data_IF_507616919351
#
_entry.id   IF_507616919351
#
_cell.length_a   1.000
_cell.length_b   1.000
_cell.length_c   1.000
_cell.angle_alpha   90.00
_cell.angle_beta   90.00
_cell.angle_gamma   90.00
#
_symmetry.space_group_name_H-M   'P 1'
#
loop_
_entity.id
_entity.type
_entity.pdbx_description
1 polymer ?
#
# COMPACT_ATOMS: atom_id res chain seq x y z
N UNK A 1 -7.98 -21.36 13.35
CA UNK A 1 -9.27 -20.78 13.60
C UNK A 1 -9.83 -20.43 12.06
N UNK A 2 -9.97 -21.28 11.01
CA UNK A 2 -11.00 -21.93 10.62
C UNK A 2 -10.03 -22.66 9.38
N UNK A 3 -9.80 -23.96 9.61
CA UNK A 3 -9.83 -24.86 8.40
C UNK A 3 -9.53 -26.82 8.95
N UNK A 4 -10.33 -26.68 9.52
CA UNK A 4 -10.75 -28.25 9.97
C UNK A 4 -11.37 -29.25 9.21
N UNK A 5 -10.32 -29.97 7.85
CA UNK A 5 -10.53 -31.28 7.91
C UNK A 5 -12.13 -31.67 7.68
N UNK A 6 -12.70 -31.76 6.39
CA UNK A 6 -13.57 -33.01 6.37
C UNK A 6 -13.14 -34.06 6.42
N UNK A 7 -13.29 -34.67 7.44
CA UNK A 7 -13.20 -36.44 7.70
C UNK A 7 -14.71 -37.00 7.21
N UNK A 8 -14.33 -37.52 6.05
CA UNK A 8 -15.67 -38.38 5.34
C UNK A 8 -15.48 -39.55 6.72
N UNK A 9 -17.32 -39.53 6.98
CA UNK A 9 -17.98 -40.68 7.36
C UNK A 9 -19.46 -40.77 6.98
N UNK A 10 -20.07 -41.38 6.80
CA UNK A 10 -21.35 -41.77 6.90
C UNK A 10 -22.02 -41.36 6.17
N UNK A 11 -22.86 -42.17 5.34
CA UNK A 11 -24.06 -42.39 4.33
C UNK A 11 -25.68 -41.67 4.93
N UNK A 12 -26.46 -40.74 5.15
CA UNK A 12 -27.82 -40.83 5.23
C UNK A 12 -28.53 -39.73 4.49
N UNK A 13 -29.24 -40.09 4.14
CA UNK A 13 -30.49 -39.34 3.06
C UNK A 13 -30.81 -38.45 3.90
N UNK A 14 -30.89 -37.28 3.70
CA UNK A 14 -32.06 -36.37 4.11
C UNK A 14 -32.06 -34.98 3.01
N UNK A 15 -33.43 -34.91 2.50
CA UNK A 15 -33.75 -33.50 1.60
C UNK A 15 -33.57 -32.36 2.59
N UNK A 16 -33.14 -31.72 1.66
CA UNK A 16 -33.15 -30.13 2.33
C UNK A 16 -33.45 -28.96 0.28
N UNK A 17 -34.89 -29.19 0.50
CA UNK A 17 -35.63 -28.27 0.05
C UNK A 17 -36.22 -26.83 0.77
N UNK A 18 -35.59 -25.78 -0.29
CA UNK A 18 -35.93 -24.62 0.09
C UNK A 18 -34.82 -23.18 0.88
N UNK A 19 -33.91 -22.29 -0.09
CA UNK A 19 -35.35 -21.31 -0.91
C UNK A 19 -33.80 -21.00 -1.78
N UNK A 20 -34.23 -20.98 -3.03
CA UNK A 20 -33.63 -20.13 -4.04
C UNK A 20 -34.21 -19.00 -4.39
N UNK A 21 -33.96 -17.88 -5.10
CA UNK A 21 -34.70 -16.74 -5.72
C UNK A 21 -34.73 -15.84 -4.16
N UNK A 22 -34.42 -14.23 -4.37
CA UNK A 22 -34.49 -13.64 -5.21
C UNK A 22 -32.86 -12.46 -5.03
N UNK A 23 -32.01 -12.22 -6.15
CA UNK A 23 -30.68 -11.16 -6.19
C UNK A 23 -30.89 -10.63 -7.56
N UNK A 24 -31.56 -9.86 -7.29
CA UNK A 24 -31.69 -8.89 -8.77
C UNK A 24 -30.60 -8.50 -8.99
N UNK A 25 -29.87 -8.99 -10.20
CA UNK A 25 -29.14 -8.09 -11.15
C UNK A 25 -29.29 -7.08 -11.52
N UNK A 26 -28.77 -6.05 -10.70
CA UNK A 26 -28.59 -5.27 -11.16
C UNK A 26 -27.17 -4.99 -11.44
N UNK A 27 -26.52 -4.50 -12.90
CA UNK A 27 -25.41 -4.20 -13.69
C UNK A 27 -24.51 -2.86 -12.38
N UNK A 28 -23.56 -3.72 -12.09
CA UNK A 28 -22.68 -2.80 -11.32
C UNK A 28 -22.03 -1.97 -12.96
N UNK A 29 -22.62 -0.81 -12.99
CA UNK A 29 -21.47 0.20 -14.07
C UNK A 29 -20.16 0.25 -12.78
N UNK A 30 -19.23 0.20 -13.59
CA UNK A 30 -18.24 0.84 -13.01
C UNK A 30 -17.99 1.98 -12.96
N UNK A 31 -18.55 2.73 -12.08
CA UNK A 31 -18.39 4.69 -11.38
C UNK A 31 -16.46 4.49 -11.65
N UNK A 32 -16.17 4.46 -12.43
CA UNK A 32 -14.78 5.04 -12.42
C UNK A 32 -15.06 6.30 -12.61
N UNK A 33 -15.41 7.33 -11.71
CA UNK A 33 -15.45 8.75 -11.88
C UNK A 33 -13.96 9.08 -11.99
N UNK A 34 -13.45 9.51 -13.09
CA UNK A 34 -12.38 10.23 -13.41
C UNK A 34 -11.86 10.64 -12.22
N UNK A 35 -10.91 10.78 -11.35
CA UNK A 35 -10.54 11.70 -10.47
C UNK A 35 -9.94 12.71 -10.61
N UNK A 36 -10.37 13.76 -11.11
CA UNK A 36 -9.63 14.88 -11.65
C UNK A 36 -8.52 15.27 -11.27
N UNK A 37 -7.20 14.53 -11.73
CA UNK A 37 -5.83 15.35 -11.50
C UNK A 37 -5.99 17.11 -10.97
N UNK A 38 -6.24 17.31 -10.28
CA UNK A 38 -6.23 18.84 -10.11
C UNK A 38 -4.63 19.37 -10.25
N UNK A 39 -4.42 20.28 -10.84
CA UNK A 39 -3.12 21.11 -10.93
C UNK A 39 -3.03 21.73 -10.02
N UNK A 40 -2.97 21.70 -9.01
CA UNK A 40 -3.79 22.75 -8.24
C UNK A 40 -2.23 22.69 -7.36
N UNK A 41 -1.77 23.67 -7.57
CA UNK A 41 -0.60 24.29 -6.73
C UNK A 41 0.34 23.87 -6.59
N UNK A 42 1.70 24.27 -6.55
CA UNK A 42 2.82 24.56 -6.46
C UNK A 42 3.88 24.73 -4.98
N UNK A 43 2.15 24.78 -3.83
CA UNK A 43 2.59 25.38 -2.66
C UNK A 43 2.16 24.02 -1.54
N UNK A 44 2.17 23.03 -1.42
CA UNK A 44 1.98 22.58 0.04
C UNK A 44 2.78 21.80 0.31
N UNK A 45 3.43 21.96 2.14
CA UNK A 45 3.86 21.51 2.66
C UNK A 45 3.70 19.97 3.03
N UNK A 46 4.59 19.12 2.41
CA UNK A 46 4.67 17.60 2.62
C UNK A 46 4.98 16.48 3.59
N UNK A 47 4.29 16.20 4.41
CA UNK A 47 4.94 15.67 6.09
C UNK A 47 4.97 14.41 6.21
N UNK A 48 5.82 13.55 6.34
CA UNK A 48 6.12 12.18 6.96
C UNK A 48 6.20 11.83 8.03
N UNK A 49 5.42 12.16 8.70
CA UNK A 49 5.26 12.61 10.80
C UNK A 49 6.65 13.79 10.74
N UNK A 50 7.69 13.78 11.62
CA UNK A 50 8.53 14.69 11.61
C UNK A 50 9.44 15.39 10.55
N UNK A 51 9.75 14.41 8.77
CA UNK A 51 9.94 14.81 8.09
C UNK A 51 9.58 15.55 7.24
N UNK A 52 10.37 16.62 6.98
CA UNK A 52 9.59 17.46 5.69
C UNK A 52 9.80 16.88 4.29
N UNK A 53 8.85 16.99 3.64
CA UNK A 53 9.47 16.08 1.95
C UNK A 53 9.83 17.20 0.78
N UNK A 54 10.30 17.06 0.02
CA UNK A 54 10.22 17.99 -1.13
C UNK A 54 9.44 17.39 -2.35
N UNK A 55 8.25 17.99 -2.90
CA UNK A 55 8.06 17.88 -3.86
C UNK A 55 7.96 16.86 -5.09
N UNK A 56 9.32 17.63 -5.42
CA UNK A 56 10.02 17.43 -6.36
C UNK A 56 11.18 15.89 -6.35
N UNK A 57 11.21 15.65 -5.24
CA UNK A 57 12.04 14.39 -4.87
C UNK A 57 11.27 13.00 -4.30
N UNK A 58 10.74 13.23 -3.27
CA UNK A 58 9.60 12.12 -2.50
C UNK A 58 9.02 12.29 -3.79
N UNK A 59 7.91 12.72 -4.02
CA UNK A 59 6.11 12.52 -4.21
C UNK A 59 5.78 12.55 -5.48
N UNK A 60 4.86 11.47 -6.00
CA UNK A 60 4.63 11.32 -7.19
C UNK A 60 3.49 10.87 -7.63
N UNK A 61 2.11 11.42 -6.43
CA UNK A 61 1.14 11.40 -6.26
C UNK A 61 0.50 11.94 -5.51
N UNK A 62 -0.76 13.04 -5.68
CA UNK A 62 -1.14 13.52 -5.19
C UNK A 62 -3.18 13.65 -5.10
N UNK A 63 -3.67 13.34 -4.45
CA UNK A 63 -4.99 13.22 -3.94
C UNK A 63 -5.65 14.36 -3.19
N UNK A 64 -6.53 14.33 -2.99
CA UNK A 64 -7.57 15.43 -2.03
C UNK A 64 -7.41 15.32 -0.72
N UNK A 65 -6.81 13.90 0.20
CA UNK A 65 -6.48 13.93 1.37
C UNK A 65 -5.20 13.01 1.71
N UNK A 66 -4.93 12.59 -0.14
CA UNK A 66 -3.48 11.39 0.57
C UNK A 66 -2.42 12.02 -0.44
N UNK A 67 -1.15 11.73 -0.60
CA UNK A 67 -0.15 11.58 -1.37
C UNK A 67 1.02 10.27 -1.45
N UNK A 68 1.13 9.75 -2.43
CA UNK A 68 2.13 8.93 -2.53
C UNK A 68 3.62 9.20 -2.96
N UNK A 69 4.60 8.77 -2.20
CA UNK A 69 5.58 8.75 -1.89
C UNK A 69 6.96 7.63 -2.45
N UNK A 70 8.15 8.17 -2.66
CA UNK A 70 8.85 7.04 -3.11
C UNK A 70 9.92 6.84 -1.44
N UNK A 71 10.10 5.34 -1.24
CA UNK A 71 10.60 5.05 -0.24
C UNK A 71 12.16 4.99 -0.17
N UNK A 72 12.71 5.72 1.18
CA UNK A 72 14.32 6.06 1.24
C UNK A 72 14.67 4.43 0.58
N UNK A 73 14.53 3.17 1.58
CA UNK A 73 15.25 2.00 1.51
C UNK A 73 13.65 0.92 0.75
N UNK A 74 13.56 1.09 -0.10
CA UNK A 74 12.49 -0.14 -0.86
C UNK A 74 12.80 -1.77 -0.26
N UNK A 75 11.96 -2.39 -0.19
CA UNK A 75 11.64 -4.09 -0.34
C UNK A 75 12.50 -4.97 -0.95
N UNK A 76 11.79 -4.44 -2.40
CA UNK A 76 11.50 -4.38 -3.94
C UNK A 76 11.35 -3.53 -4.69
N UNK A 77 11.78 -3.46 -6.33
CA UNK A 77 11.45 -2.64 -6.90
C UNK A 77 9.96 -2.42 -7.04
N UNK A 78 9.74 -0.64 -6.75
CA UNK A 78 8.28 -0.02 -6.81
C UNK A 78 7.98 -0.50 -5.56
N UNK A 79 8.30 -0.43 -4.53
CA UNK A 79 7.99 -0.31 -3.17
C UNK A 79 7.94 1.17 -2.61
N UNK A 80 6.28 1.76 -2.41
CA UNK A 80 6.47 2.89 -2.54
C UNK A 80 5.25 2.98 -1.06
N UNK A 81 5.17 4.28 -0.72
CA UNK A 81 4.20 4.46 0.69
C UNK A 81 3.48 5.53 -0.19
N UNK A 82 2.07 5.36 0.68
CA UNK A 82 0.57 6.17 0.43
C UNK A 82 0.41 6.42 1.95
N UNK A 83 0.64 7.96 2.00
CA UNK A 83 0.35 8.72 3.53
C UNK A 83 -0.81 9.81 3.39
N UNK A 84 -1.59 9.91 4.33
CA UNK A 84 -2.56 11.29 4.53
C UNK A 84 -1.92 12.33 4.64
N UNK A 85 -2.60 13.52 4.22
CA UNK A 85 -1.81 14.65 4.26
C UNK A 85 -2.27 15.52 5.99
N UNK A 86 -2.94 14.74 6.83
CA UNK A 86 -3.04 15.41 8.25
C UNK A 86 -1.81 14.45 8.50
N UNK A 87 -1.46 14.53 9.71
CA UNK A 87 -0.19 14.07 10.31
C UNK A 87 -1.24 13.25 11.51
N UNK A 88 -1.55 12.53 11.64
CA UNK A 88 -1.84 11.38 12.58
C UNK A 88 -1.15 9.74 13.01
N UNK A 89 -1.08 9.82 13.54
CA UNK A 89 0.29 8.30 14.15
C UNK A 89 -0.66 7.46 14.27
N UNK A 90 -1.93 7.31 14.58
CA UNK A 90 -2.86 5.99 14.64
C UNK A 90 -3.65 5.68 13.90
N UNK A 91 -4.07 4.49 12.88
CA UNK A 91 -5.41 4.70 11.80
C UNK A 91 -6.62 4.59 12.48
N UNK A 92 -6.79 4.87 13.85
CA UNK A 92 -8.14 4.89 14.02
C UNK A 92 -8.06 6.74 14.52
N UNK A 93 -7.70 7.24 14.27
CA UNK A 93 -7.14 8.70 14.21
C UNK A 93 -7.84 9.36 12.77
N UNK A 94 -8.01 8.49 11.58
CA UNK A 94 -8.29 8.58 10.48
C UNK A 94 -10.18 9.11 10.10
N UNK A 95 -9.95 10.32 9.85
CA UNK A 95 -11.83 10.77 9.27
C UNK A 95 -12.05 9.26 8.45
N UNK A 96 -13.48 9.12 8.59
CA UNK A 96 -13.93 8.17 7.12
C UNK A 96 -13.66 8.40 5.60
N UNK A 97 -13.76 9.93 5.66
CA UNK A 97 -13.28 10.54 4.21
C UNK A 97 -11.51 9.75 4.43
N UNK A 98 -10.85 10.60 4.72
CA UNK A 98 -9.35 10.42 4.68
C UNK A 98 -9.14 8.69 4.54
N UNK A 99 -10.03 7.86 5.33
CA UNK A 99 -9.86 6.86 5.58
C UNK A 99 -10.03 5.88 3.88
N UNK A 100 -10.88 6.81 3.24
CA UNK A 100 -11.48 6.35 2.37
C UNK A 100 -10.67 6.94 0.90
N UNK A 101 -9.77 8.38 1.00
CA UNK A 101 -9.18 8.59 0.29
C UNK A 101 -7.78 7.87 -0.03
N UNK A 102 -7.26 7.78 1.28
CA UNK A 102 -6.29 6.85 1.26
C UNK A 102 -5.98 5.33 0.49
N UNK A 103 -7.08 4.79 0.87
CA UNK A 103 -7.51 3.24 0.18
C UNK A 103 -7.88 3.41 -1.39
N UNK A 104 -8.33 4.38 -1.92
CA UNK A 104 -8.48 4.42 -2.84
C UNK A 104 -7.13 5.14 -3.86
N UNK A 105 -6.42 5.77 -3.32
CA UNK A 105 -5.14 6.17 -3.72
C UNK A 105 -4.16 4.78 -3.55
N UNK A 106 -4.28 4.29 -3.04
CA UNK A 106 -3.53 2.86 -2.45
C UNK A 106 -3.93 1.83 -3.78
N UNK A 107 -5.43 1.66 -3.57
CA UNK A 107 -5.82 1.12 -4.83
C UNK A 107 -4.95 1.48 -6.49
N UNK A 108 -4.94 3.03 -6.69
CA UNK A 108 -5.03 3.47 -8.05
C UNK A 108 -3.64 3.40 -8.21
N UNK A 109 -2.60 3.75 -6.96
CA UNK A 109 -0.70 3.59 -7.26
C UNK A 109 -1.09 2.27 -7.51
N UNK A 110 -1.31 1.14 -6.77
CA UNK A 110 -1.11 -0.28 -6.94
C UNK A 110 -1.12 -0.85 -8.46
N UNK A 111 -2.82 -0.62 -8.94
CA UNK A 111 -2.64 -0.89 -10.56
C UNK A 111 -1.73 -0.39 -11.34
N UNK A 112 -1.27 1.07 -11.35
CA UNK A 112 -0.37 1.18 -12.05
C UNK A 112 1.12 0.69 -12.07
N UNK A 113 1.42 0.78 -10.77
CA UNK A 113 2.89 -0.35 -10.44
C UNK A 113 2.97 -1.12 -10.84
N UNK A 114 1.83 -1.98 -10.68
CA UNK A 114 1.61 -3.52 -10.80
C UNK A 114 1.94 -3.62 -12.65
N UNK A 115 1.07 -2.85 -13.21
CA UNK A 115 1.33 -2.47 -14.60
C UNK A 115 2.76 -1.95 -14.83
N UNK A 116 3.66 -0.99 -14.57
CA UNK A 116 4.37 -0.48 -14.88
C UNK A 116 5.85 -1.42 -14.50
N UNK A 117 5.58 -1.68 -13.51
CA UNK A 117 6.94 -2.90 -12.82
C UNK A 117 6.22 -4.54 -13.18
N UNK A 118 5.36 -4.62 -13.98
CA UNK A 118 4.49 -6.15 -14.54
C UNK A 118 5.16 -7.19 -13.51
N UNK A 119 4.50 -6.73 -12.25
CA UNK A 119 4.22 -7.51 -10.85
C UNK A 119 2.90 -8.31 -11.54
N UNK A 120 2.48 -9.71 -10.80
CA UNK A 120 1.29 -10.23 -10.87
C UNK A 120 0.36 -9.83 -9.67
N UNK A 121 0.80 -9.67 -8.73
CA UNK A 121 0.40 -9.45 -7.74
C UNK A 121 1.14 -8.08 -6.78
N UNK A 122 -0.14 -7.83 -5.60
CA UNK A 122 0.46 -6.41 -4.70
C UNK A 122 0.55 -6.95 -3.64
N UNK A 123 1.64 -6.66 -2.61
CA UNK A 123 1.23 -6.98 -0.71
C UNK A 123 0.89 -5.09 -0.63
N UNK A 124 -0.06 -5.11 -0.16
CA UNK A 124 -0.47 -3.39 0.84
C UNK A 124 -1.21 -3.67 2.66
N UNK A 125 0.11 -3.26 2.89
CA UNK A 125 -0.08 -3.29 4.15
C UNK A 125 0.21 -2.04 5.59
N UNK A 126 -0.02 -1.82 6.27
CA UNK A 126 -0.17 -0.68 6.96
C UNK A 126 0.32 -1.40 8.29
N UNK A 127 0.98 -0.53 9.36
CA UNK A 127 1.72 -1.25 10.27
C UNK A 127 1.25 -0.16 11.46
N UNK A 128 0.78 -0.28 12.21
CA UNK A 128 -0.54 0.55 13.26
C UNK A 128 0.07 0.70 14.50
N UNK A 129 0.95 1.49 14.95
CA UNK A 129 1.88 1.39 16.01
C UNK A 129 2.68 0.72 16.08
N UNK A 130 3.95 1.29 17.22
CA UNK A 130 5.36 0.46 17.44
C UNK A 130 4.97 -0.92 17.39
N UNK A 131 4.21 -1.26 18.35
CA UNK A 131 4.29 -3.05 18.44
C UNK A 131 3.86 -3.70 17.26
N UNK A 132 3.60 -2.99 16.29
CA UNK A 132 2.80 -3.88 14.71
C UNK A 132 4.04 -3.19 13.77
N UNK A 133 5.47 -2.76 14.44
CA UNK A 133 6.53 -2.57 13.57
C UNK A 133 6.77 -0.99 12.96
N UNK A 134 5.65 0.18 13.15
CA UNK A 134 5.68 1.33 13.17
C UNK A 134 6.67 1.90 13.77
N UNK A 135 7.64 2.59 12.52
CA UNK A 135 9.03 3.67 12.98
C UNK A 135 8.95 4.93 12.79
N UNK A 136 7.55 5.58 11.86
CA UNK A 136 7.58 6.77 11.47
C UNK A 136 6.18 7.06 11.93
N UNK A 137 5.94 7.55 13.17
CA UNK A 137 4.58 7.80 13.71
C UNK A 137 3.78 9.25 12.82
N UNK A 138 3.02 7.94 11.76
CA UNK A 138 2.23 8.92 10.79
C UNK A 138 2.12 7.64 9.96
N UNK A 139 0.86 7.45 9.86
CA UNK A 139 -0.21 6.41 9.14
C UNK A 139 0.34 6.58 7.88
N UNK A 140 0.91 5.30 7.41
CA UNK A 140 1.28 4.84 6.01
C UNK A 140 1.04 3.91 5.61
N UNK A 141 0.63 3.46 4.20
CA UNK A 141 0.38 2.16 3.54
C UNK A 141 1.40 1.79 2.62
N UNK A 142 2.22 0.69 2.78
CA UNK A 142 3.45 -0.10 1.96
C UNK A 142 2.24 -0.35 0.83
N UNK A 143 2.71 0.17 -0.60
CA UNK A 143 1.89 -0.71 -1.71
C UNK A 143 3.36 -1.17 -2.51
N UNK A 144 3.71 -2.71 -2.40
CA UNK A 144 4.39 -3.61 -3.20
C UNK A 144 4.33 -4.27 -3.95
N UNK A 145 4.80 -4.04 -5.47
CA UNK A 145 4.26 -4.98 -6.21
C UNK A 145 5.14 -6.29 -5.82
N UNK A 146 5.02 -7.43 -6.17
CA UNK A 146 5.20 -8.77 -6.02
C UNK A 146 5.08 -9.37 -7.45
N UNK A 147 5.98 -10.36 -7.72
CA UNK A 147 6.82 -11.47 -8.96
C UNK A 147 6.75 -12.68 -7.97
N UNK A 148 6.63 -13.89 -8.49
CA UNK A 148 6.89 -15.21 -8.41
C UNK A 148 8.79 -14.78 -8.19
N UNK A 149 9.13 -15.35 -7.13
CA UNK A 149 10.40 -15.94 -6.49
C UNK A 149 11.08 -14.35 -6.26
N UNK A 150 10.38 -13.43 -5.91
CA UNK A 150 10.73 -12.13 -5.46
C UNK A 150 11.45 -12.06 -3.67
N UNK A 151 10.92 -13.10 -3.02
CA UNK A 151 11.48 -13.82 -2.12
C UNK A 151 11.75 -15.43 -1.86
N UNK A 152 12.17 -16.20 -1.30
CA UNK A 152 12.26 -17.15 -0.95
C UNK A 152 11.28 -18.01 -0.54
N UNK A 153 10.85 -17.14 0.78
CA UNK A 153 9.73 -17.37 1.32
C UNK A 153 8.32 -16.30 1.21
N UNK A 154 7.31 -16.50 1.26
CA UNK A 154 6.48 -15.20 0.73
C UNK A 154 6.17 -14.58 2.04
N UNK A 155 6.27 -14.96 2.99
CA UNK A 155 6.30 -14.30 4.45
C UNK A 155 7.61 -13.75 4.76
N UNK A 156 8.82 -13.52 3.77
CA UNK A 156 9.56 -12.86 3.87
C UNK A 156 9.61 -11.27 3.87
N UNK A 157 8.65 -11.08 3.45
CA UNK A 157 8.02 -9.52 3.03
C UNK A 157 7.57 -8.83 4.72
N UNK A 158 7.26 -9.77 4.92
CA UNK A 158 7.26 -9.04 6.99
C UNK A 158 8.41 -8.52 7.67
N UNK A 159 9.22 -9.95 7.57
CA UNK A 159 10.63 -9.67 8.15
C UNK A 159 11.54 -8.67 7.97
N UNK A 160 11.20 -8.42 6.58
CA UNK A 160 11.58 -6.98 5.89
C UNK A 160 10.86 -5.92 6.19
N UNK A 161 9.61 -5.91 6.21
CA UNK A 161 8.80 -4.49 7.11
C UNK A 161 9.56 -4.15 8.08
N UNK A 162 9.95 -5.01 8.78
CA UNK A 162 10.12 -5.23 10.21
C UNK A 162 11.60 -4.38 10.17
N UNK A 163 12.68 -5.23 9.64
CA UNK A 163 14.14 -4.69 9.56
C UNK A 163 13.97 -3.41 8.96
N UNK A 164 13.20 -2.93 8.01
CA UNK A 164 13.22 -1.64 7.77
C UNK A 164 13.36 -0.60 8.98
N UNK A 165 12.81 -0.87 9.83
CA UNK A 165 13.18 -0.06 11.39
C UNK A 165 14.12 0.22 11.90
N UNK A 166 14.52 1.36 11.89
CA UNK A 166 15.47 2.29 12.39
C UNK A 166 16.36 1.73 13.83
N UNK A 167 15.91 0.52 14.67
CA UNK A 167 16.48 -0.27 15.44
C UNK A 167 16.51 -2.36 15.58
N UNK A 168 17.01 -2.30 14.42
CA UNK A 168 17.76 -3.80 15.00
C UNK A 168 18.96 -3.98 14.56
N UNK A 169 19.58 -4.55 15.87
CA UNK A 169 20.76 -4.31 16.08
C UNK A 169 21.72 -5.03 14.76
N UNK A 170 22.93 -4.89 14.78
CA UNK A 170 24.11 -5.40 13.62
C UNK A 170 24.32 -6.51 13.45
N UNK A 171 23.04 -7.36 13.19
CA UNK A 171 22.87 -8.97 12.97
C UNK A 171 22.56 -9.46 11.96
N UNK A 172 23.36 -9.03 10.47
CA UNK A 172 22.75 -9.17 9.07
C UNK A 172 22.34 -8.11 8.56
N UNK A 173 22.86 -7.25 8.22
CA UNK A 173 22.50 -6.06 7.36
C UNK A 173 23.34 -5.24 6.14
N UNK A 174 24.27 -6.38 5.97
CA UNK A 174 25.03 -6.18 4.95
C UNK A 174 24.84 -5.85 3.00
N UNK A 175 23.34 -5.74 3.19
CA UNK A 175 22.69 -5.24 1.37
C UNK A 175 21.95 -3.85 0.75
N UNK A 176 21.18 -3.56 1.95
CA UNK A 176 20.57 -2.41 1.51
C UNK A 176 20.98 -0.93 2.40
N UNK A 177 21.72 -0.35 1.24
CA UNK A 177 21.94 0.80 1.37
C UNK A 177 20.49 1.85 1.31
N UNK A 178 20.83 3.38 2.02
CA UNK A 178 19.32 4.07 1.56
C UNK A 178 19.92 4.87 0.02
N UNK A 179 19.04 4.95 -0.80
CA UNK A 179 19.02 6.12 -1.69
C UNK A 179 19.07 7.21 -1.70
N UNK A 180 20.10 7.78 -3.19
CA UNK A 180 20.43 8.95 -3.00
C UNK A 180 19.15 10.10 -2.84
N UNK A 181 19.42 11.47 -2.69
CA UNK A 181 18.24 11.96 -3.74
C UNK A 181 17.84 12.21 -4.63
N UNK A 182 18.75 12.10 -5.75
CA UNK A 182 19.06 11.82 -7.33
C UNK A 182 18.24 10.66 -7.77
N UNK A 183 18.66 9.59 -6.86
CA UNK A 183 17.78 8.38 -6.95
C UNK A 183 16.55 8.60 -6.67
N UNK A 184 15.72 8.69 -5.84
CA UNK A 184 14.50 9.10 -5.81
C UNK A 184 13.91 10.24 -6.19
N UNK A 185 14.82 11.20 -6.76
CA UNK A 185 13.69 12.15 -7.58
C UNK A 185 14.06 11.48 -9.07
N UNK A 186 14.38 10.84 -9.48
CA UNK A 186 14.53 10.34 -11.01
C UNK A 186 13.08 9.25 -11.09
N UNK A 187 13.12 8.66 -9.64
CA UNK A 187 12.39 7.65 -9.70
C UNK A 187 10.87 8.36 -9.19
N UNK A 188 10.46 9.22 -8.77
CA UNK A 188 9.38 10.22 -8.74
C UNK A 188 8.90 10.79 -9.80
N UNK A 189 10.11 11.22 -10.46
CA UNK A 189 9.69 11.88 -11.87
C UNK A 189 9.22 10.58 -12.78
N UNK A 190 9.91 9.69 -12.89
CA UNK A 190 9.23 8.24 -13.93
C UNK A 190 8.09 7.76 -13.28
N UNK A 191 7.69 7.87 -12.13
CA UNK A 191 6.30 7.35 -11.61
C UNK A 191 5.23 8.95 -11.88
N UNK A 192 6.07 10.27 -11.93
CA UNK A 192 4.71 10.78 -12.49
C UNK A 192 3.61 10.81 -13.32
N UNK A 193 4.73 10.12 -14.71
CA UNK A 193 4.10 10.08 -15.99
C UNK A 193 3.29 9.16 -15.96
N UNK A 194 2.77 8.04 -15.40
CA UNK A 194 1.75 7.11 -14.77
C UNK A 194 0.20 7.89 -14.76
N UNK A 195 0.29 8.95 -14.27
CA UNK A 195 -1.27 9.81 -14.28
C UNK A 195 -1.37 10.84 -15.42
N UNK A 196 -0.45 10.88 -16.50
CA UNK A 196 -0.01 12.09 -17.84
C UNK A 196 -1.41 10.93 -18.59
#
# INVERSE_FOLDING_TARGET
>A
MILRHFVGVGGGKTNFKWFASVCRLRRFQPCMSAMEYSTESLSGMFHFGPYLLKKSVEVFYVSKLSYGIVNLKPIVPGHVLVIPKRVVKRFQELSPEEVGDLWQSAQHIGVKLEQYYQAQAMTFCIQDGEAAGQTVPHVHVHVIPRRPGDFKRNDQVYEMLESNSVQKWEIDNEGRRNRTEEEMEEEAKRLRTLWM
#
